data_IF_606206617408
#
_entry.id   IF_606206617408
#
_cell.length_a   1.000
_cell.length_b   1.000
_cell.length_c   1.000
_cell.angle_alpha   90.00
_cell.angle_beta   90.00
_cell.angle_gamma   90.00
#
_symmetry.space_group_name_H-M   'P 1'
#
loop_
_entity.id
_entity.type
_entity.pdbx_description
1 polymer ?
#
# COMPACT_ATOMS: atom_id res chain seq x y z
N UNK A 1 11.32 5.07 -4.05
CA UNK A 1 10.30 4.53 -3.11
C UNK A 1 9.74 3.29 -4.32
N UNK A 2 10.07 2.01 -3.28
CA UNK A 2 8.98 1.06 -4.37
C UNK A 2 8.27 -0.06 -3.56
N UNK A 3 7.60 -0.49 -4.16
CA UNK A 3 6.87 -1.16 -3.78
C UNK A 3 7.93 -3.10 -3.68
N UNK A 4 8.42 -3.09 -2.71
CA UNK A 4 9.44 -4.11 -2.58
C UNK A 4 8.51 -5.89 -2.56
N UNK A 5 7.07 -5.97 -1.70
CA UNK A 5 6.38 -6.97 -1.35
C UNK A 5 4.97 -6.66 -1.09
N UNK A 6 3.99 -7.53 -2.27
CA UNK A 6 2.61 -7.39 -1.49
C UNK A 6 1.84 -8.63 -1.54
N UNK A 7 1.19 -8.59 -0.66
CA UNK A 7 0.15 -10.03 -0.15
C UNK A 7 -1.00 -9.19 -0.04
N UNK A 8 -2.08 -10.47 -0.87
CA UNK A 8 -3.24 -10.22 -0.45
C UNK A 8 -4.16 -11.63 -0.61
N UNK A 9 -5.04 -10.84 0.33
CA UNK A 9 -5.71 -11.66 0.76
C UNK A 9 -6.95 -11.38 0.46
N UNK A 10 -8.31 -12.63 0.05
CA UNK A 10 -9.93 -12.41 -0.03
C UNK A 10 -9.89 -11.33 -0.83
N UNK A 11 -9.39 -11.00 -2.06
CA UNK A 11 -9.85 -9.94 -2.68
C UNK A 11 -10.16 -10.72 -4.30
N UNK A 12 -11.22 -10.55 -4.36
CA UNK A 12 -11.76 -10.81 -5.99
C UNK A 12 -11.88 -12.25 -5.76
N UNK A 13 -11.20 -12.41 -6.86
CA UNK A 13 -10.71 -14.16 -7.18
C UNK A 13 -9.71 -14.39 -6.19
N UNK A 14 -8.92 -13.96 -6.01
CA UNK A 14 -7.15 -14.27 -4.72
C UNK A 14 -8.04 -14.36 -3.49
N UNK A 15 -7.77 -15.73 -3.26
CA UNK A 15 -7.38 -16.04 -2.01
C UNK A 15 -6.55 -15.58 -0.81
N UNK A 16 -5.38 -16.09 -1.68
CA UNK A 16 -4.08 -15.70 -1.37
C UNK A 16 -3.24 -15.34 -2.43
N UNK A 17 -2.24 -14.61 -2.37
CA UNK A 17 -1.15 -14.15 -3.41
C UNK A 17 -0.24 -13.53 -2.59
N UNK A 18 1.11 -13.93 -2.86
CA UNK A 18 2.76 -13.32 -2.26
C UNK A 18 3.01 -12.64 -3.71
N UNK A 19 3.83 -11.53 -3.63
CA UNK A 19 4.44 -11.10 -4.33
C UNK A 19 5.68 -10.19 -4.40
N UNK A 20 7.01 -10.70 -4.68
CA UNK A 20 8.14 -10.23 -3.95
C UNK A 20 9.10 -9.44 -5.39
N UNK A 21 8.27 -9.20 -6.51
CA UNK A 21 8.66 -8.90 -7.72
C UNK A 21 7.57 -8.15 -8.64
N UNK A 22 7.09 -6.75 -8.00
CA UNK A 22 6.07 -6.27 -8.40
C UNK A 22 5.65 -6.27 -9.70
N UNK A 23 7.20 -5.74 -10.21
CA UNK A 23 7.58 -5.43 -11.49
C UNK A 23 7.31 -6.07 -12.97
N UNK A 24 7.72 -7.54 -12.34
CA UNK A 24 7.64 -8.75 -13.62
C UNK A 24 6.36 -9.35 -13.12
N UNK A 25 6.37 -9.30 -11.80
CA UNK A 25 4.33 -9.84 -12.37
C UNK A 25 3.20 -9.19 -12.54
N UNK A 26 3.35 -7.88 -12.45
CA UNK A 26 2.98 -7.21 -13.69
C UNK A 26 2.87 -7.20 -15.17
N UNK A 27 4.66 -7.57 -15.45
CA UNK A 27 4.54 -7.71 -16.72
C UNK A 27 3.94 -9.04 -17.10
N UNK A 28 4.06 -10.07 -16.48
CA UNK A 28 3.51 -11.54 -16.40
C UNK A 28 2.17 -11.58 -16.90
N UNK A 29 1.71 -10.93 -15.77
CA UNK A 29 0.12 -10.63 -15.97
C UNK A 29 -0.70 -9.82 -16.43
N UNK A 30 0.28 -9.26 -17.53
CA UNK A 30 -0.24 -8.32 -18.33
C UNK A 30 -0.80 -8.89 -19.41
N UNK A 31 -0.69 -10.51 -19.46
CA UNK A 31 -1.24 -11.05 -20.94
C UNK A 31 -2.40 -11.85 -20.11
N UNK A 32 -2.43 -11.79 -19.25
CA UNK A 32 -3.92 -12.28 -18.38
C UNK A 32 -4.31 -10.94 -17.66
N UNK A 33 -5.40 -9.97 -18.42
CA UNK A 33 -6.15 -9.11 -17.94
C UNK A 33 -6.77 -9.28 -16.53
N UNK A 34 -7.43 -10.39 -16.33
CA UNK A 34 -8.13 -10.60 -15.26
C UNK A 34 -7.27 -10.54 -13.82
N UNK A 35 -6.42 -11.24 -14.30
CA UNK A 35 -5.00 -11.26 -12.63
C UNK A 35 -4.23 -9.68 -12.74
N UNK A 36 -4.07 -8.99 -13.89
CA UNK A 36 -3.59 -7.71 -13.49
C UNK A 36 -4.39 -6.71 -12.98
N UNK A 37 -5.58 -6.75 -13.81
CA UNK A 37 -6.76 -5.86 -12.71
C UNK A 37 -6.86 -5.99 -11.20
N UNK A 38 -6.93 -7.16 -11.10
CA UNK A 38 -7.20 -7.48 -9.58
C UNK A 38 -5.69 -7.14 -8.65
N UNK A 39 -4.72 -7.36 -9.21
CA UNK A 39 -3.22 -6.71 -8.42
C UNK A 39 -3.32 -5.32 -8.86
N UNK A 40 -4.02 -4.37 -9.96
CA UNK A 40 -3.95 -3.22 -9.60
C UNK A 40 -4.81 -2.64 -8.56
N UNK A 41 -6.03 -3.18 -8.62
CA UNK A 41 -7.45 -2.45 -7.95
C UNK A 41 -7.19 -2.77 -6.09
N UNK A 42 -6.15 -4.20 -6.03
CA UNK A 42 -5.74 -4.02 -4.47
C UNK A 42 -4.87 -3.01 -4.19
N UNK A 43 -3.74 -2.42 -5.00
CA UNK A 43 -3.04 -1.18 -5.14
C UNK A 43 -4.12 -0.51 -4.84
N UNK A 44 -4.57 0.34 -5.85
CA UNK A 44 -5.82 1.48 -5.58
C UNK A 44 -5.88 1.05 -4.45
N UNK A 45 -6.80 0.38 -4.07
CA UNK A 45 -7.74 0.08 -2.64
C UNK A 45 -6.82 0.77 -1.77
N UNK A 46 -5.78 0.26 -1.64
CA UNK A 46 -4.78 1.11 -0.61
C UNK A 46 -4.41 2.28 -1.12
N UNK A 47 -4.19 2.54 -1.94
CA UNK A 47 -3.82 4.09 -2.16
C UNK A 47 -5.34 5.26 -2.33
N UNK A 48 -6.59 4.42 -2.00
CA UNK A 48 -7.57 5.15 -1.86
C UNK A 48 -8.26 5.75 -3.25
N UNK A 49 -7.95 5.61 -4.24
CA UNK A 49 -9.27 5.31 -5.46
C UNK A 49 -9.72 4.26 -6.04
N UNK A 50 -9.68 3.50 -5.28
CA UNK A 50 -10.92 2.25 -5.62
C UNK A 50 -11.15 1.96 -4.60
N UNK A 51 -12.72 2.22 -4.65
CA UNK A 51 -13.88 2.07 -4.03
C UNK A 51 -14.11 0.48 -3.61
N UNK A 52 -13.70 -0.55 -2.45
CA UNK A 52 -14.17 -1.89 -2.40
C UNK A 52 -15.60 -2.13 -1.82
N UNK A 53 -16.10 -3.00 -2.76
CA UNK A 53 -17.80 -2.89 -2.14
C UNK A 53 -17.91 -4.72 -1.84
N UNK A 54 -19.02 -4.78 -1.59
CA UNK A 54 -19.31 -6.05 -1.04
C UNK A 54 -18.71 -7.27 -1.96
N UNK A 55 -19.12 -6.86 -3.24
CA UNK A 55 -18.69 -8.20 -4.38
C UNK A 55 -17.39 -8.08 -4.42
N UNK A 56 -16.34 -7.41 -3.66
CA UNK A 56 -14.51 -7.58 -4.04
C UNK A 56 -13.99 -8.69 -2.89
N UNK A 57 -15.03 -9.23 -2.26
CA UNK A 57 -14.58 -10.26 -0.83
C UNK A 57 -14.75 -11.33 -1.59
N UNK A 58 -14.04 -12.22 -1.61
CA UNK A 58 -13.94 -13.91 -2.18
C UNK A 58 -14.94 -14.44 -1.02
N UNK A 59 -14.73 -14.21 -0.07
CA UNK A 59 -14.82 -14.38 1.31
C UNK A 59 -15.83 -13.88 1.89
N UNK A 60 -16.99 -13.41 1.89
CA UNK A 60 -17.75 -12.30 2.24
C UNK A 60 -17.59 -12.35 4.01
N UNK A 61 -17.43 -13.30 5.28
CA UNK A 61 -17.36 -13.37 6.22
C UNK A 61 -15.58 -13.12 6.88
N UNK A 62 -14.61 -13.35 5.99
CA UNK A 62 -13.44 -12.72 6.20
C UNK A 62 -12.88 -10.88 5.36
N UNK A 63 -12.13 -10.62 6.38
CA UNK A 63 -11.76 -9.50 5.82
C UNK A 63 -10.80 -9.75 4.56
N UNK A 64 -11.00 -8.35 4.02
CA UNK A 64 -9.72 -8.34 2.83
C UNK A 64 -8.17 -7.78 3.41
N UNK A 65 -7.06 -8.47 3.28
CA UNK A 65 -6.48 -8.03 3.77
C UNK A 65 -4.81 -7.86 2.72
N UNK A 66 -4.61 -6.64 2.44
CA UNK A 66 -3.68 -6.02 1.54
C UNK A 66 -2.17 -5.73 2.30
N UNK A 67 -1.31 -6.75 2.52
CA UNK A 67 0.33 -6.15 3.20
C UNK A 67 1.21 -5.75 2.31
N UNK A 68 2.21 -5.00 2.46
CA UNK A 68 3.42 -4.66 1.54
C UNK A 68 4.29 -4.40 2.28
N UNK A 69 5.06 -3.71 1.91
CA UNK A 69 6.91 -3.37 1.98
C UNK A 69 7.01 -2.92 1.18
N UNK A 70 7.68 -1.51 1.98
CA UNK A 70 8.08 0.09 0.78
C UNK A 70 9.05 0.14 1.26
N UNK A 71 9.77 0.39 0.20
CA UNK A 71 11.43 0.29 0.33
C UNK A 71 11.21 2.59 0.28
N UNK A 72 12.42 2.99 1.47
CA UNK A 72 11.96 4.73 1.72
C UNK A 72 13.72 4.77 1.68
N UNK A 73 14.36 4.98 1.03
CA UNK A 73 15.56 5.98 1.43
C UNK A 73 15.67 7.00 1.91
N UNK A 74 16.65 7.44 2.00
CA UNK A 74 17.39 8.57 2.68
C UNK A 74 16.52 10.07 1.62
N UNK A 75 17.18 9.64 0.96
CA UNK A 75 16.31 10.26 -0.20
C UNK A 75 15.18 10.67 -0.47
N UNK A 76 14.53 9.74 -0.47
CA UNK A 76 13.05 9.45 0.01
C UNK A 76 12.60 10.41 0.88
N UNK A 77 13.25 10.49 2.05
CA UNK A 77 12.89 11.06 3.19
C UNK A 77 13.15 12.46 2.91
N UNK A 78 14.19 12.96 2.21
CA UNK A 78 14.75 14.16 2.26
C UNK A 78 13.21 15.19 1.18
N UNK A 79 12.90 14.46 0.21
CA UNK A 79 11.16 14.54 -0.09
C UNK A 79 10.64 14.63 0.35
N UNK A 80 10.06 13.84 1.23
CA UNK A 80 8.92 14.02 1.85
C UNK A 80 9.05 15.42 3.01
N UNK A 81 10.32 15.09 3.54
CA UNK A 81 11.06 16.48 4.63
C UNK A 81 9.96 17.91 3.64
N UNK A 82 10.44 17.83 2.17
CA UNK A 82 10.55 19.23 1.23
C UNK A 82 9.14 19.71 1.23
N UNK A 83 8.57 18.00 1.54
CA UNK A 83 7.04 18.58 0.93
C UNK A 83 6.09 18.39 2.00
N UNK A 84 6.21 18.48 3.36
CA UNK A 84 5.17 19.06 4.69
C UNK A 84 4.58 17.41 4.78
N UNK A 85 5.22 15.96 4.52
CA UNK A 85 4.68 15.14 4.60
C UNK A 85 4.61 14.68 5.81
N UNK A 86 3.45 13.88 6.80
CA UNK A 86 3.59 13.11 7.97
C UNK A 86 3.65 14.27 8.79
N UNK A 87 4.89 15.45 8.80
CA UNK A 87 5.17 15.62 9.66
C UNK A 87 5.72 17.47 9.43
N UNK A 88 5.53 18.34 10.65
CA UNK A 88 5.59 20.09 10.16
C UNK A 88 7.02 20.44 11.25
N UNK A 89 8.07 19.89 10.78
CA UNK A 89 9.05 20.82 11.00
C UNK A 89 10.55 21.28 10.37
N UNK A 90 11.00 22.12 10.53
CA UNK A 90 11.70 22.77 9.48
C UNK A 90 13.17 22.04 9.53
N UNK A 91 13.37 21.96 10.41
CA UNK A 91 14.94 20.92 10.45
C UNK A 91 14.57 19.68 10.53
N UNK A 92 15.32 18.75 9.40
CA UNK A 92 15.00 17.73 8.70
C UNK A 92 15.15 17.06 10.17
N UNK A 93 16.55 16.76 10.69
CA UNK A 93 16.54 15.76 12.42
C UNK A 93 15.36 16.09 13.17
N UNK A 94 14.27 16.66 13.21
CA UNK A 94 13.27 16.97 14.20
C UNK A 94 12.55 16.34 13.39
N UNK A 95 12.19 16.25 12.06
CA UNK A 95 11.05 16.16 10.91
C UNK A 95 10.81 14.48 11.06
N UNK A 96 12.30 13.69 10.81
CA UNK A 96 12.81 12.59 10.66
C UNK A 96 12.47 11.79 11.93
N UNK A 97 12.54 12.22 13.24
CA UNK A 97 12.37 12.17 14.51
C UNK A 97 10.93 11.72 14.82
N UNK A 98 10.34 12.61 14.03
CA UNK A 98 8.61 13.00 14.16
C UNK A 98 7.96 11.70 13.31
N UNK A 99 8.63 11.65 12.32
CA UNK A 99 8.15 10.44 11.26
C UNK A 99 8.18 9.18 11.73
N UNK A 100 9.53 8.93 12.29
CA UNK A 100 10.05 7.65 12.66
C UNK A 100 9.36 7.66 14.64
N UNK A 101 8.60 8.47 14.72
CA UNK A 101 7.30 8.06 15.99
C UNK A 101 6.31 7.85 15.45
N UNK A 102 5.88 8.40 14.15
CA UNK A 102 4.50 8.21 13.72
C UNK A 102 4.55 7.04 12.41
N UNK A 103 5.76 6.48 12.31
CA UNK A 103 5.37 5.46 11.31
C UNK A 103 6.31 4.41 12.27
N UNK A 104 6.05 3.90 12.91
CA UNK A 104 7.17 3.07 14.16
C UNK A 104 7.81 1.57 13.43
N UNK A 105 6.97 1.37 12.14
CA UNK A 105 7.69 0.07 11.51
C UNK A 105 8.73 0.52 10.57
N UNK A 106 9.35 1.80 9.99
CA UNK A 106 9.92 2.00 9.61
C UNK A 106 11.47 1.61 9.91
N UNK A 107 12.11 1.10 9.33
CA UNK A 107 13.39 0.28 9.87
C UNK A 107 14.20 0.04 8.77
N UNK A 108 15.11 0.44 8.73
CA UNK A 108 16.33 -0.75 7.61
C UNK A 108 15.20 0.19 6.28
N UNK A 109 15.18 1.37 5.94
CA UNK A 109 14.68 1.74 4.59
C UNK A 109 13.49 0.95 4.20
N UNK A 110 12.75 0.75 5.14
CA UNK A 110 11.85 0.13 4.50
C UNK A 110 10.33 0.53 5.77
N UNK A 111 9.39 0.13 5.15
CA UNK A 111 8.06 0.04 6.02
C UNK A 111 7.06 -0.86 5.99
N UNK A 112 6.72 -1.69 6.41
CA UNK A 112 5.57 -2.57 6.81
C UNK A 112 4.67 -2.40 7.06
N UNK A 113 3.37 -2.62 6.11
CA UNK A 113 1.91 -2.72 7.19
C UNK A 113 0.62 -3.60 6.11
N UNK A 114 -0.39 -3.27 6.82
CA UNK A 114 -1.35 -4.07 6.05
C UNK A 114 -2.92 -3.18 6.25
N UNK A 115 -3.02 -3.26 4.95
CA UNK A 115 -4.00 -2.24 5.10
C UNK A 115 -5.30 -3.89 5.00
N UNK A 116 -6.38 -2.89 6.05
CA UNK A 116 -7.66 -4.47 6.18
C UNK A 116 -9.11 -3.39 6.17
N UNK A 117 -9.46 -4.44 5.06
CA UNK A 117 -11.07 -4.11 4.72
C UNK A 117 -12.10 -4.92 5.13
N UNK A 118 -12.96 -4.49 6.30
CA UNK A 118 -14.05 -5.67 6.55
C UNK A 118 -15.46 -5.39 5.51
N UNK A 119 -16.44 -6.22 5.70
CA UNK A 119 -17.84 -5.89 5.13
C UNK A 119 -18.63 -4.90 5.24
N UNK A 120 -18.28 -4.41 6.47
CA UNK A 120 -18.92 -3.21 6.53
C UNK A 120 -18.58 -2.17 6.21
N UNK A 121 -17.49 -1.66 5.12
CA UNK A 121 -16.74 -0.99 4.75
C UNK A 121 -16.03 -0.10 5.09
N UNK A 122 -15.43 -0.55 6.87
CA UNK A 122 -14.39 0.09 7.78
C UNK A 122 -13.11 -0.65 6.87
N UNK A 123 -12.23 0.92 6.73
CA UNK A 123 -10.81 0.15 6.31
C UNK A 123 -9.67 0.70 7.29
N UNK A 124 -8.74 0.47 7.37
CA UNK A 124 -7.94 0.43 8.48
C UNK A 124 -6.21 0.16 8.52
N UNK A 125 -5.42 0.98 8.62
CA UNK A 125 -3.70 0.36 7.71
C UNK A 125 -3.12 -0.40 9.72
N UNK A 126 -2.97 -1.67 9.51
CA UNK A 126 -2.30 -2.27 10.68
C UNK A 126 -0.69 -1.66 10.74
N UNK A 127 0.01 -1.00 11.12
CA UNK A 127 1.14 -1.00 10.87
C UNK A 127 2.23 -1.98 12.23
N UNK A 128 1.82 -3.22 12.19
CA UNK A 128 2.35 -4.11 13.24
C UNK A 128 2.08 -3.38 14.96
N UNK A 129 2.34 -2.46 15.39
CA UNK A 129 2.14 -1.97 16.63
C UNK A 129 0.70 -1.12 16.56
N UNK A 130 0.34 -0.19 15.66
CA UNK A 130 -0.60 0.26 15.96
C UNK A 130 -2.35 -0.16 15.28
N UNK A 131 -3.29 -0.19 15.57
CA UNK A 131 -4.22 -0.96 14.73
C UNK A 131 -4.65 0.14 13.79
N UNK A 132 -4.75 1.25 13.80
CA UNK A 132 -4.79 2.19 12.16
C UNK A 132 -3.71 3.67 12.98
N UNK A 133 -3.25 3.00 11.41
CA UNK A 133 -1.86 4.44 11.14
C UNK A 133 -2.09 5.26 10.17
N UNK A 134 -3.06 6.13 9.66
CA UNK A 134 -3.21 6.80 8.68
C UNK A 134 -2.47 7.45 7.90
N UNK A 135 -0.86 7.72 8.49
CA UNK A 135 0.04 8.92 8.06
C UNK A 135 0.31 7.44 6.58
N UNK A 136 0.54 6.31 6.65
CA UNK A 136 0.97 5.89 5.43
C UNK A 136 -0.11 6.04 4.25
N UNK A 137 -0.91 6.36 4.27
CA UNK A 137 -1.56 7.17 2.96
C UNK A 137 -1.12 8.27 2.53
N UNK A 138 -0.45 9.30 3.18
CA UNK A 138 0.26 10.22 2.63
C UNK A 138 1.50 9.85 2.09
N UNK A 139 2.24 8.99 2.47
CA UNK A 139 3.47 8.50 1.52
C UNK A 139 3.18 7.40 0.83
N UNK A 140 2.00 6.65 0.41
CA UNK A 140 2.00 5.81 -0.32
C UNK A 140 2.08 6.19 -2.05
N UNK A 141 2.89 5.36 -2.88
CA UNK A 141 2.85 5.97 -3.70
C UNK A 141 1.75 5.99 -5.14
N UNK A 142 1.36 7.21 -5.89
CA UNK A 142 0.21 6.82 -6.91
C UNK A 142 0.45 5.89 -7.78
N UNK A 143 -0.56 5.05 -7.78
CA UNK A 143 -1.02 4.00 -8.95
C UNK A 143 -1.32 4.52 -10.12
N UNK A 144 -0.37 4.34 -10.90
CA UNK A 144 -0.71 4.86 -12.23
C UNK A 144 -1.07 3.06 -13.26
N UNK A 145 -2.28 3.59 -13.91
CA UNK A 145 -2.52 2.20 -14.84
C UNK A 145 -2.20 2.40 -16.20
N UNK A 146 -1.19 2.07 -16.45
CA UNK A 146 -0.48 2.48 -18.09
C UNK A 146 -0.80 1.18 -18.68
N UNK A 147 -1.13 1.42 -20.03
CA UNK A 147 -0.95 0.77 -21.03
C UNK A 147 -2.05 -0.33 -21.06
N UNK A 148 -3.20 -0.75 -20.22
CA UNK A 148 -4.20 -1.30 -20.33
C UNK A 148 -5.96 -0.33 -20.56
N UNK A 149 -5.30 0.88 -20.92
CA UNK A 149 -6.45 1.65 -20.80
C UNK A 149 -6.01 2.55 -21.81
N UNK A 150 -5.03 2.38 -22.52
CA UNK A 150 -4.73 3.25 -23.66
C UNK A 150 -5.68 3.18 -24.77
N UNK A 151 -5.93 3.37 -25.41
CA UNK A 151 -6.65 2.58 -27.02
C UNK A 151 -7.46 3.41 -27.66
#
# INVERSE_FOLDING_TARGET
>A
MEIKYLSIKNFKSIRHMEISDIQNALILVGKNNTGKSSILHALRAVEGSYEISLDDFNETMQNIEIGFILSITEEDLHIFHKNGMVSQYKKYDLWKKDFESKLPSYKNEEITFTFIANKEGKQRFYDGKKKHNKYIREIFPTIYFIGTNRN
#
